data_IF_329329977831
#
_entry.id   IF_329329977831
#
_cell.length_a   1.000
_cell.length_b   1.000
_cell.length_c   1.000
_cell.angle_alpha   90.00
_cell.angle_beta   90.00
_cell.angle_gamma   90.00
#
_symmetry.space_group_name_H-M   'P 1'
#
loop_
_entity.id
_entity.type
_entity.pdbx_description
1 polymer ?
#
# COMPACT_ATOMS: atom_id res chain seq x y z
N UNK A 1 1.81 6.63 -22.09
CA UNK A 1 0.86 6.80 -20.93
C UNK A 1 1.35 6.81 -19.39
N UNK A 2 1.64 7.99 -18.72
CA UNK A 2 1.83 7.62 -17.10
C UNK A 2 0.53 7.00 -16.25
N UNK A 3 1.00 6.10 -15.98
CA UNK A 3 -0.46 5.53 -15.24
C UNK A 3 -0.30 6.52 -13.93
N UNK A 4 -0.94 7.28 -13.53
CA UNK A 4 -1.51 7.91 -12.53
C UNK A 4 -1.96 7.20 -11.40
N UNK A 5 -0.73 6.57 -10.66
CA UNK A 5 -0.84 5.25 -9.55
C UNK A 5 -1.01 6.54 -8.43
N UNK A 6 -2.27 6.36 -7.23
CA UNK A 6 -2.52 7.00 -6.41
C UNK A 6 -1.44 7.10 -5.06
N UNK A 7 -1.91 8.30 -4.65
CA UNK A 7 -0.94 8.55 -3.09
C UNK A 7 -1.32 7.45 -2.17
N UNK A 8 -0.17 7.28 -1.41
CA UNK A 8 -0.50 6.36 -0.40
C UNK A 8 -0.26 6.80 0.92
N UNK A 9 -0.52 5.88 2.01
CA UNK A 9 -0.10 6.66 3.67
C UNK A 9 0.77 5.84 3.92
N UNK A 10 2.18 6.32 4.44
CA UNK A 10 3.09 5.84 4.96
C UNK A 10 3.55 6.21 6.50
N UNK A 11 3.98 5.34 7.19
CA UNK A 11 4.48 5.37 8.97
C UNK A 11 5.30 4.63 8.95
N UNK A 12 6.35 5.25 9.53
CA UNK A 12 7.87 3.82 10.42
C UNK A 12 6.45 3.88 11.04
N UNK A 13 7.19 2.44 11.13
CA UNK A 13 6.68 1.08 12.18
C UNK A 13 7.66 0.97 13.45
N UNK A 14 7.20 1.32 14.49
CA UNK A 14 7.62 1.17 15.64
C UNK A 14 8.09 0.38 16.21
N UNK A 15 7.03 -0.37 16.27
CA UNK A 15 7.13 -1.94 16.95
C UNK A 15 6.26 -2.62 15.77
N UNK A 16 7.06 -3.75 15.06
CA UNK A 16 7.37 -5.00 14.13
C UNK A 16 5.72 -5.81 15.24
N UNK A 17 5.73 -6.01 15.99
CA UNK A 17 4.93 -6.95 16.43
C UNK A 17 3.75 -6.32 16.86
N UNK A 18 3.39 -5.02 16.99
CA UNK A 18 2.00 -4.46 17.28
C UNK A 18 1.31 -4.68 15.55
N UNK A 19 1.76 -4.76 14.67
CA UNK A 19 1.32 -4.54 13.07
C UNK A 19 0.13 -6.16 13.45
N UNK A 20 0.24 -7.38 14.01
CA UNK A 20 -0.04 -8.35 13.55
C UNK A 20 -1.75 -8.91 13.84
N UNK A 21 -1.98 -7.61 14.75
CA UNK A 21 -3.41 -7.45 15.15
C UNK A 21 -4.44 -6.39 14.18
N UNK A 22 -3.16 -5.33 13.22
CA UNK A 22 -3.92 -4.47 12.63
C UNK A 22 -4.00 -4.94 11.11
N UNK A 23 -3.39 -6.04 10.88
CA UNK A 23 -3.00 -6.67 9.63
C UNK A 23 -4.27 -7.85 9.70
N UNK A 24 -4.85 -8.31 10.50
CA UNK A 24 -5.98 -8.91 10.67
C UNK A 24 -7.11 -8.40 10.89
N UNK A 25 -6.80 -6.91 11.45
CA UNK A 25 -8.71 -5.89 11.13
C UNK A 25 -8.51 -6.20 9.71
N UNK A 26 -7.64 -5.36 9.24
CA UNK A 26 -7.52 -5.14 7.34
C UNK A 26 -8.15 -6.83 6.85
N UNK A 27 -7.68 -7.97 7.25
CA UNK A 27 -8.20 -9.29 6.55
C UNK A 27 -9.78 -9.46 6.69
N UNK A 28 -10.32 -8.89 7.81
CA UNK A 28 -11.92 -8.94 8.52
C UNK A 28 -12.65 -8.29 7.57
N UNK A 29 -11.86 -6.92 7.36
CA UNK A 29 -12.42 -5.65 7.26
C UNK A 29 -13.27 -6.52 5.33
N UNK A 30 -12.00 -6.90 4.85
CA UNK A 30 -11.95 -7.28 3.46
C UNK A 30 -13.00 -8.73 3.19
N UNK A 31 -13.21 -9.05 4.30
CA UNK A 31 -13.75 -10.48 4.28
C UNK A 31 -15.29 -10.02 4.47
N UNK A 32 -15.84 -9.04 4.81
CA UNK A 32 -17.07 -8.37 5.42
C UNK A 32 -17.66 -7.62 4.69
N UNK A 33 -16.97 -7.20 3.54
CA UNK A 33 -17.28 -6.68 2.27
C UNK A 33 -18.02 -5.35 2.45
N UNK A 34 -18.30 -4.62 1.59
CA UNK A 34 -19.06 -3.09 1.48
C UNK A 34 -20.50 -2.72 1.98
N UNK A 35 -21.45 -3.94 2.22
CA UNK A 35 -22.97 -4.01 2.57
C UNK A 35 -22.94 -4.24 3.79
N UNK A 36 -21.73 -4.51 4.95
CA UNK A 36 -22.62 -3.98 6.47
C UNK A 36 -22.70 -2.42 6.46
N UNK A 37 -24.36 -2.32 6.74
CA UNK A 37 -24.11 -0.98 7.58
C UNK A 37 -24.28 -1.59 9.04
N UNK A 38 -22.98 -1.24 9.65
CA UNK A 38 -22.90 -1.62 10.69
C UNK A 38 -21.61 -0.87 11.27
N UNK A 39 -22.42 0.00 12.55
CA UNK A 39 -21.58 1.20 13.69
C UNK A 39 -20.21 1.09 13.22
N UNK A 40 -19.56 2.53 13.90
CA UNK A 40 -18.52 3.32 13.78
C UNK A 40 -17.24 2.22 14.02
N UNK A 41 -16.43 1.98 12.87
CA UNK A 41 -15.17 1.11 13.16
C UNK A 41 -14.95 1.25 14.14
N UNK A 42 -15.17 -0.19 14.92
CA UNK A 42 -14.59 -0.49 16.35
C UNK A 42 -12.81 0.45 16.69
N UNK A 43 -12.97 0.60 17.77
CA UNK A 43 -11.32 1.21 17.92
C UNK A 43 -10.29 0.40 16.61
N UNK A 44 -9.96 1.70 15.75
CA UNK A 44 -8.79 1.74 14.65
C UNK A 44 -7.78 0.70 15.35
N UNK A 45 -7.67 -0.52 15.05
CA UNK A 45 -6.32 -1.22 16.11
C UNK A 45 -5.09 -0.74 14.97
N UNK A 46 -4.61 0.39 15.30
CA UNK A 46 -3.32 0.68 14.65
C UNK A 46 -2.39 0.10 15.08
N UNK A 47 -1.07 -0.23 14.49
CA UNK A 47 0.12 -0.95 15.23
C UNK A 47 0.58 0.71 15.56
N UNK A 48 1.83 0.42 16.71
CA UNK A 48 2.41 1.65 17.19
C UNK A 48 3.64 2.01 15.85
N UNK A 49 2.94 3.34 14.91
CA UNK A 49 3.03 4.19 14.07
C UNK A 49 3.71 5.48 14.78
N UNK A 50 5.00 5.77 13.78
CA UNK A 50 5.63 7.25 13.69
C UNK A 50 4.78 8.38 13.15
N UNK A 51 5.42 9.27 12.77
CA UNK A 51 4.59 10.34 12.02
C UNK A 51 4.34 9.92 10.54
N UNK A 52 3.55 10.06 10.26
CA UNK A 52 2.65 10.00 9.15
C UNK A 52 3.22 10.74 8.20
N UNK A 53 3.17 10.57 6.56
CA UNK A 53 4.36 11.07 5.65
C UNK A 53 2.94 10.08 4.55
N UNK A 54 3.05 11.14 3.68
CA UNK A 54 2.45 10.85 1.97
C UNK A 54 3.58 10.07 1.06
N UNK A 55 3.29 9.71 -0.07
CA UNK A 55 3.70 9.03 -0.97
C UNK A 55 3.31 8.29 -2.04
N UNK A 56 3.88 8.99 -3.41
CA UNK A 56 3.03 8.28 -4.72
C UNK A 56 3.58 6.82 -5.21
N UNK A 57 2.50 6.13 -5.55
CA UNK A 57 3.18 4.89 -5.75
C UNK A 57 3.71 5.04 -7.58
N UNK A 58 4.47 4.15 -7.41
CA UNK A 58 5.48 3.79 -8.52
C UNK A 58 5.16 2.45 -9.02
N UNK A 59 5.28 1.77 -8.20
CA UNK A 59 5.14 0.38 -8.71
C UNK A 59 4.31 -0.69 -7.84
N UNK A 60 3.59 -2.02 -7.75
CA UNK A 60 2.89 -2.31 -7.01
C UNK A 60 3.40 -3.61 -7.74
N UNK A 61 3.28 -5.17 -6.89
CA UNK A 61 3.62 -5.97 -7.12
C UNK A 61 3.21 -7.23 -5.82
N UNK A 62 2.86 -8.59 -5.53
CA UNK A 62 3.00 -9.19 -4.64
C UNK A 62 4.33 -9.21 -3.49
N UNK A 63 5.39 -8.95 -3.99
CA UNK A 63 6.11 -9.09 -3.37
C UNK A 63 7.01 -7.84 -2.43
N UNK A 64 5.84 -6.44 -3.03
CA UNK A 64 6.49 -5.03 -2.50
C UNK A 64 6.09 -4.03 -3.32
N UNK A 65 6.51 -2.87 -3.06
CA UNK A 65 6.12 -1.80 -3.85
C UNK A 65 7.06 -0.89 -3.69
N UNK A 66 7.21 -0.12 -4.76
CA UNK A 66 8.21 0.92 -5.36
C UNK A 66 7.36 2.69 -4.79
N UNK A 67 7.82 3.08 -4.16
CA UNK A 67 7.04 4.50 -3.82
C UNK A 67 8.00 5.61 -4.16
N UNK A 68 7.81 7.04 -4.35
CA UNK A 68 8.19 7.63 -4.75
C UNK A 68 7.89 8.78 -3.84
N UNK A 69 8.61 9.52 -3.20
CA UNK A 69 8.75 10.16 -1.78
C UNK A 69 9.42 11.64 -1.80
N UNK A 70 8.36 12.73 -1.31
CA UNK A 70 8.64 14.16 -1.69
C UNK A 70 9.98 14.19 -0.90
N UNK A 71 10.98 15.24 -1.62
CA UNK A 71 12.46 15.62 -0.64
C UNK A 71 12.17 16.30 1.01
N UNK A 72 10.71 16.62 1.16
CA UNK A 72 10.29 17.18 2.66
C UNK A 72 10.21 15.98 3.79
N UNK A 73 10.28 14.90 3.23
CA UNK A 73 10.06 13.55 3.65
C UNK A 73 11.65 12.66 3.95
N UNK A 74 12.36 13.20 3.30
CA UNK A 74 13.85 12.12 2.88
C UNK A 74 14.33 12.13 4.54
N UNK A 75 14.37 12.76 5.44
CA UNK A 75 14.87 12.37 6.66
C UNK A 75 14.42 10.92 7.03
N UNK A 76 12.63 11.23 7.37
CA UNK A 76 11.97 10.10 7.56
C UNK A 76 12.29 8.31 7.19
N UNK A 77 12.47 8.62 5.73
CA UNK A 77 12.87 7.15 5.28
C UNK A 77 14.63 7.37 5.53
N UNK A 78 14.79 7.93 5.36
CA UNK A 78 16.47 7.42 5.82
C UNK A 78 16.68 6.80 7.19
N UNK A 79 15.61 7.49 8.24
CA UNK A 79 15.90 7.17 9.29
C UNK A 79 15.35 5.46 9.63
N UNK A 80 14.48 5.44 9.11
CA UNK A 80 13.65 4.22 9.28
C UNK A 80 13.47 3.18 8.27
N UNK A 81 13.88 1.87 8.94
CA UNK A 81 13.64 0.51 7.83
C UNK A 81 12.52 -0.20 7.55
N UNK A 82 11.63 0.19 8.55
CA UNK A 82 10.04 -0.57 8.35
C UNK A 82 9.04 0.42 8.40
N UNK A 83 8.51 0.04 7.54
CA UNK A 83 6.86 0.95 7.31
C UNK A 83 5.52 0.63 7.53
N UNK A 84 4.67 0.34 8.17
CA UNK A 84 3.39 0.30 7.79
C UNK A 84 3.38 0.94 6.43
N UNK A 85 1.96 1.02 5.48
CA UNK A 85 1.75 0.99 4.34
C UNK A 85 0.15 0.37 4.57
N UNK A 86 -0.62 1.85 3.76
CA UNK A 86 -2.25 1.55 3.47
C UNK A 86 -2.05 2.09 2.14
N UNK A 87 -2.09 0.83 1.31
CA UNK A 87 -2.14 1.36 0.05
C UNK A 87 -4.00 1.58 -0.74
N UNK A 88 -4.58 2.65 -0.87
CA UNK A 88 -5.97 2.67 -1.22
C UNK A 88 -6.15 1.86 -2.75
N UNK A 89 -7.25 1.13 -2.97
CA UNK A 89 -7.54 0.32 -4.24
C UNK A 89 -8.85 0.92 -4.69
N UNK A 90 -8.51 2.15 -5.43
CA UNK A 90 -9.75 3.03 -6.17
C UNK A 90 -10.51 1.62 -6.95
N UNK A 91 -11.78 2.23 -7.20
CA UNK A 91 -12.62 1.32 -7.40
C UNK A 91 -13.27 -0.39 -6.99
N UNK A 92 -12.52 -0.86 -5.93
CA UNK A 92 -12.91 -1.73 -4.78
C UNK A 92 -13.58 -1.19 -3.63
N UNK A 93 -14.86 -1.59 -3.33
CA UNK A 93 -15.48 -1.51 -2.14
C UNK A 93 -15.25 -1.59 -0.82
N UNK A 94 -13.98 -2.22 -0.94
CA UNK A 94 -13.14 -3.04 0.09
C UNK A 94 -12.02 -1.75 0.92
N UNK A 95 -12.08 -1.99 2.21
CA UNK A 95 -11.12 -0.87 2.80
C UNK A 95 -9.94 -1.21 1.78
N UNK A 96 -8.92 0.06 2.37
CA UNK A 96 -7.46 0.08 1.72
C UNK A 96 -6.92 -1.23 2.40
N UNK A 97 -5.62 -1.52 1.62
CA UNK A 97 -5.09 -3.01 1.59
C UNK A 97 -3.71 -2.21 2.31
N UNK A 98 -3.78 -3.01 3.98
CA UNK A 98 -2.70 -2.72 4.99
C UNK A 98 -1.45 -3.65 5.06
N UNK A 99 -0.26 -3.29 5.07
CA UNK A 99 0.54 -4.15 5.19
C UNK A 99 1.79 -3.56 5.87
N UNK A 100 2.68 -4.41 6.60
CA UNK A 100 4.09 -4.03 7.35
C UNK A 100 4.99 -4.11 5.76
N UNK A 101 5.93 -3.04 5.57
CA UNK A 101 7.19 -3.33 4.75
C UNK A 101 8.31 -3.06 5.03
N UNK A 102 9.75 -3.59 4.62
CA UNK A 102 11.08 -3.14 4.45
C UNK A 102 11.64 -2.70 3.38
N UNK A 103 12.24 -1.58 4.31
CA UNK A 103 12.88 -0.70 2.82
C UNK A 103 14.48 -1.35 2.62
N UNK A 104 14.10 -1.91 1.16
CA UNK A 104 15.21 -2.75 0.62
C UNK A 104 16.49 -1.84 0.13
N UNK A 105 15.56 -0.83 -0.98
CA UNK A 105 16.52 0.09 -1.62
C UNK A 105 15.90 1.63 -1.82
N UNK A 106 17.13 2.73 -1.45
CA UNK A 106 16.16 4.03 -1.82
C UNK A 106 17.26 4.82 -3.34
N UNK A 107 16.94 5.91 -3.70
CA UNK A 107 17.82 6.30 -4.92
C UNK A 107 17.28 7.76 -4.77
N UNK A 108 17.87 8.93 -4.96
CA UNK A 108 17.39 10.44 -4.68
C UNK A 108 17.08 10.42 -6.11
N UNK A 109 16.24 10.78 -6.65
CA UNK A 109 15.95 11.28 -8.20
C UNK A 109 16.77 12.95 -8.23
N UNK A 110 16.78 13.38 -9.53
CA UNK A 110 17.39 14.76 -9.99
C UNK A 110 16.48 16.07 -9.06
N UNK A 111 15.21 15.71 -9.38
CA UNK A 111 14.24 17.07 -8.84
C UNK A 111 13.99 16.96 -6.88
N UNK A 112 15.52 15.63 -6.51
CA UNK A 112 15.64 15.59 -5.11
C UNK A 112 14.62 14.80 -4.54
N UNK A 113 13.43 14.38 -5.23
CA UNK A 113 12.93 13.26 -4.53
C UNK A 113 13.21 11.72 -4.44
N UNK A 114 12.75 10.73 -3.61
CA UNK A 114 13.48 9.54 -3.18
C UNK A 114 12.73 8.73 -3.81
N UNK A 115 12.99 7.89 -4.97
CA UNK A 115 12.36 6.55 -5.07
C UNK A 115 12.63 5.71 -3.67
N UNK A 116 12.20 4.72 -3.43
CA UNK A 116 12.14 3.91 -2.45
C UNK A 116 11.49 2.81 -3.07
N UNK A 117 12.40 1.37 -2.79
CA UNK A 117 12.05 -0.15 -2.98
C UNK A 117 11.83 -0.68 -1.53
N UNK A 118 10.08 -1.02 -1.17
CA UNK A 118 10.26 -1.67 -0.33
C UNK A 118 9.39 -3.09 -0.80
N UNK A 119 10.17 -3.71 0.48
CA UNK A 119 9.22 -4.97 0.14
C UNK A 119 8.44 -5.54 1.08
N UNK A 120 7.60 -6.28 0.95
CA UNK A 120 6.55 -6.80 2.44
C UNK A 120 7.04 -7.58 3.21
N UNK A 121 6.53 -7.61 4.42
CA UNK A 121 7.37 -8.12 5.79
C UNK A 121 6.30 -8.94 6.45
N UNK A 122 6.01 -9.97 6.59
CA UNK A 122 4.84 -10.97 6.89
C UNK A 122 5.82 -11.75 8.25
N UNK A 123 7.17 -11.56 8.72
CA UNK A 123 7.57 -12.19 9.53
C UNK A 123 6.75 -12.60 10.59
N UNK A 124 5.89 -11.89 11.37
CA UNK A 124 5.10 -12.08 12.43
C UNK A 124 3.85 -12.70 12.21
N UNK A 125 3.22 -12.90 10.84
CA UNK A 125 2.24 -12.66 10.27
C UNK A 125 1.93 -13.73 8.97
N UNK A 126 2.52 -14.99 8.75
CA UNK A 126 2.95 -15.34 7.42
C UNK A 126 1.87 -15.61 6.89
N UNK A 127 0.24 -15.75 7.20
CA UNK A 127 -0.78 -15.82 6.67
C UNK A 127 -1.49 -14.95 5.55
N UNK A 128 -0.91 -13.03 5.99
CA UNK A 128 -0.76 -12.36 5.62
C UNK A 128 -0.69 -12.31 4.03
N UNK A 129 0.27 -12.61 4.29
CA UNK A 129 1.37 -12.89 2.43
C UNK A 129 0.42 -13.19 1.65
N UNK A 130 -0.26 -14.05 1.52
CA UNK A 130 -1.26 -14.35 0.68
C UNK A 130 -2.24 -13.78 0.33
N UNK A 131 -2.90 -13.39 1.72
CA UNK A 131 -4.17 -11.93 1.42
C UNK A 131 -3.93 -10.91 0.54
N UNK A 132 -2.43 -10.17 0.80
CA UNK A 132 -2.05 -9.10 0.53
C UNK A 132 -1.87 -9.19 -0.94
N UNK A 133 -0.99 -10.72 -1.17
CA UNK A 133 -0.77 -10.83 -2.85
C UNK A 133 -1.77 -10.61 -3.93
N UNK A 134 -2.87 -11.87 -3.01
CA UNK A 134 -4.05 -12.15 -3.94
C UNK A 134 -4.75 -10.74 -4.16
N UNK A 135 -4.61 -9.57 -2.91
CA UNK A 135 -5.44 -8.67 -3.31
C UNK A 135 -5.22 -7.81 -4.33
N UNK A 136 -3.45 -7.47 -4.33
CA UNK A 136 -2.97 -6.85 -5.10
C UNK A 136 -2.84 -7.51 -6.78
N UNK A 137 -2.98 -8.63 -7.11
CA UNK A 137 -3.24 -9.51 -7.99
C UNK A 137 -4.74 -8.94 -8.45
N UNK A 138 -5.74 -9.22 -7.91
CA UNK A 138 -6.73 -8.75 -8.13
C UNK A 138 -6.74 -7.52 -8.89
N UNK A 139 -6.68 -6.70 -8.07
CA UNK A 139 -6.82 -5.17 -8.36
C UNK A 139 -5.65 -4.73 -9.88
N UNK A 140 -4.58 -5.34 -9.37
CA UNK A 140 -3.69 -5.47 -10.99
C UNK A 140 -4.25 -5.71 -12.51
N UNK A 141 -4.89 -7.18 -12.39
CA UNK A 141 -5.53 -7.47 -13.14
C UNK A 141 -6.77 -6.68 -13.59
N UNK A 142 -7.66 -6.05 -13.06
CA UNK A 142 -8.47 -4.72 -13.49
C UNK A 142 -8.20 -3.70 -13.90
N UNK A 143 -6.89 -3.19 -13.35
CA UNK A 143 -6.53 -1.86 -13.84
C UNK A 143 -5.95 -2.28 -15.35
N UNK A 144 -5.47 -3.30 -15.29
CA UNK A 144 -4.83 -3.62 -16.67
C UNK A 144 -5.88 -3.69 -17.68
N UNK A 145 -7.22 -4.73 -17.50
CA UNK A 145 -8.10 -4.68 -18.28
C UNK A 145 -8.43 -3.42 -18.65
N UNK A 146 -8.70 -2.77 -17.79
CA UNK A 146 -9.50 -1.54 -17.98
C UNK A 146 -8.57 -0.47 -18.87
N UNK A 147 -7.83 -0.29 -18.73
CA UNK A 147 -6.63 -0.25 -19.25
C UNK A 147 -6.30 -0.35 -20.99
N UNK A 148 -6.57 -2.04 -20.90
CA UNK A 148 -6.83 -2.41 -22.49
C UNK A 148 -7.85 -1.61 -22.95
N UNK A 149 -8.68 -2.01 -22.91
CA UNK A 149 -10.35 -1.45 -23.38
C UNK A 149 -10.28 0.19 -23.50
N UNK A 150 -9.59 1.17 -22.56
CA UNK A 150 -9.14 2.36 -22.80
C UNK A 150 -8.37 2.57 -24.38
N UNK A 151 -7.56 2.00 -24.05
CA UNK A 151 -6.76 1.64 -25.39
C UNK A 151 -7.43 1.51 -26.80
N UNK A 152 -8.05 0.34 -26.46
CA UNK A 152 -9.22 0.20 -27.69
C UNK A 152 -9.97 0.76 -28.16
N UNK A 153 -10.39 1.65 -27.02
CA UNK A 153 -11.81 3.00 -27.99
C UNK A 153 -10.60 4.08 -28.38
N UNK A 154 -10.08 4.12 -28.27
CA UNK A 154 -9.31 5.20 -28.58
C UNK A 154 -8.41 4.88 -30.10
N UNK A 155 -8.18 3.40 -30.38
CA UNK A 155 -7.71 2.84 -32.10
C UNK A 155 -9.00 2.76 -32.79
N UNK A 156 -10.11 2.65 -32.48
CA UNK A 156 -11.22 2.59 -33.56
C UNK A 156 -11.53 4.29 -33.46
N UNK A 157 -11.31 4.98 -32.65
CA UNK A 157 -12.18 6.49 -33.06
C UNK A 157 -10.88 7.36 -33.48
#
# INVERSE_FOLDING_TARGET
ARLLLPQLDVWPLLDPKSAVLAERACELAFARGPETDAEEPGPSIRPELGPRFTASLVNLGGGGVGLEIGPEHSQIVCRHKVYWIQIPMPGEPAAPICASAKLVHTHMQSDHSIYAGLAFDFTFNAPHQRFVADQICRYVSRQQEAARVAQSLRKSA
#
